data_IF_299311076900
#
_entry.id   IF_299311076900
#
_cell.length_a   1.000
_cell.length_b   1.000
_cell.length_c   1.000
_cell.angle_alpha   90.00
_cell.angle_beta   90.00
_cell.angle_gamma   90.00
#
_symmetry.space_group_name_H-M   'P 1'
#
loop_
_entity.id
_entity.type
_entity.pdbx_description
1 polymer ?
#
# COMPACT_ATOMS: atom_id res chain seq x y z
N UNK A 1 -23.80 16.32 -5.49
CA UNK A 1 -22.79 15.80 -5.74
C UNK A 1 -22.29 14.75 -4.76
N UNK A 2 -22.43 13.67 -4.46
CA UNK A 2 -21.73 12.78 -3.56
C UNK A 2 -20.25 13.07 -3.40
N UNK A 3 -20.01 13.07 -1.72
CA UNK A 3 -18.83 13.58 -0.97
C UNK A 3 -17.87 11.99 -1.47
N UNK A 4 -16.60 13.01 -1.43
CA UNK A 4 -15.48 11.56 -2.30
C UNK A 4 -15.57 10.69 -1.21
N UNK A 5 -15.16 9.76 -0.97
CA UNK A 5 -15.03 8.43 0.02
C UNK A 5 -13.47 9.28 0.68
N UNK A 6 -13.31 8.60 2.16
CA UNK A 6 -12.39 8.60 3.21
C UNK A 6 -11.00 8.13 1.80
N UNK A 7 -10.15 8.64 2.11
CA UNK A 7 -8.66 8.15 1.43
C UNK A 7 -7.31 7.46 2.68
N UNK A 8 -7.35 6.79 2.56
CA UNK A 8 -6.00 5.86 3.80
C UNK A 8 -5.02 5.76 2.63
N UNK A 9 -3.52 6.55 3.80
CA UNK A 9 -2.35 6.54 2.98
C UNK A 9 -1.24 5.34 3.58
N UNK A 10 -1.04 4.37 3.27
CA UNK A 10 -0.57 3.77 4.05
C UNK A 10 1.32 4.25 4.00
N UNK A 11 1.94 3.92 4.41
CA UNK A 11 3.45 4.55 4.41
C UNK A 11 4.37 2.43 4.46
N UNK A 12 5.37 2.97 4.17
CA UNK A 12 6.60 1.86 3.86
C UNK A 12 7.39 1.63 4.61
N UNK A 13 8.36 0.88 4.95
CA UNK A 13 9.18 0.35 5.70
C UNK A 13 9.87 1.99 5.96
N UNK A 14 10.60 2.56 7.13
CA UNK A 14 11.41 3.49 7.18
C UNK A 14 10.76 5.09 7.10
N UNK A 15 9.52 5.42 6.78
CA UNK A 15 9.18 6.15 6.42
C UNK A 15 7.74 6.91 7.73
N UNK A 16 7.56 7.39 7.01
CA UNK A 16 5.75 8.44 8.32
C UNK A 16 5.13 8.91 7.14
N UNK A 17 4.10 9.14 7.60
CA UNK A 17 2.69 9.84 7.32
C UNK A 17 3.28 10.90 6.03
N UNK A 18 4.23 11.84 6.71
CA UNK A 18 4.87 12.69 5.97
C UNK A 18 5.53 12.43 4.74
N UNK A 19 5.99 11.32 3.94
CA UNK A 19 5.97 10.89 2.61
C UNK A 19 5.00 11.38 2.10
N UNK A 20 3.45 11.77 2.13
CA UNK A 20 2.49 11.99 1.61
C UNK A 20 2.41 13.25 1.45
N UNK A 21 3.26 14.10 1.86
CA UNK A 21 2.79 15.66 1.99
C UNK A 21 2.72 16.28 0.20
N UNK A 22 3.35 15.68 -0.05
CA UNK A 22 3.51 16.02 -1.56
C UNK A 22 2.33 15.58 -2.46
N UNK A 23 1.96 14.32 -2.67
CA UNK A 23 0.95 13.44 -3.13
C UNK A 23 -0.54 14.43 -2.17
N UNK A 24 -0.55 14.82 -0.87
CA UNK A 24 -1.98 15.75 -0.84
C UNK A 24 -1.70 16.82 -1.52
N UNK A 25 -0.69 17.55 -1.23
CA UNK A 25 -0.92 18.98 -1.59
C UNK A 25 -1.14 18.70 -2.83
N UNK A 26 -0.46 17.84 -3.88
CA UNK A 26 -1.19 17.22 -5.30
C UNK A 26 -2.29 17.02 -5.75
N UNK A 27 -2.88 16.35 -4.57
CA UNK A 27 -4.45 16.38 -5.16
C UNK A 27 -5.24 17.09 -4.72
N UNK A 28 -5.01 18.37 -4.10
CA UNK A 28 -6.19 19.29 -3.98
C UNK A 28 -7.51 19.63 -3.89
N UNK A 29 -7.45 18.30 -2.65
CA UNK A 29 -8.99 18.21 -2.03
C UNK A 29 -8.99 18.15 -0.38
N UNK A 30 -9.20 19.83 -0.30
CA UNK A 30 -9.32 20.03 1.35
C UNK A 30 -10.52 19.19 2.16
N UNK A 31 -11.11 19.39 1.53
CA UNK A 31 -12.83 18.61 1.42
C UNK A 31 -13.46 17.08 1.96
N UNK A 32 -11.40 16.21 1.52
CA UNK A 32 -11.80 14.81 1.16
C UNK A 32 -11.06 14.21 2.50
N UNK A 33 -11.88 13.90 3.70
CA UNK A 33 -11.62 13.22 4.54
C UNK A 33 -10.52 11.89 4.38
N UNK A 34 -8.90 12.82 5.03
CA UNK A 34 -7.90 11.49 4.78
C UNK A 34 -7.13 11.32 6.19
N UNK A 35 -6.78 9.76 5.89
CA UNK A 35 -5.87 9.35 7.03
C UNK A 35 -4.92 8.54 6.72
N UNK A 36 -3.77 9.31 7.09
CA UNK A 36 -2.59 8.52 6.82
C UNK A 36 -1.88 8.14 8.12
N UNK A 37 -1.81 7.26 8.79
CA UNK A 37 -1.64 6.32 10.00
C UNK A 37 -0.11 6.27 10.09
N UNK A 38 0.33 6.54 11.38
CA UNK A 38 1.79 6.47 11.77
C UNK A 38 2.00 4.73 12.49
N UNK A 39 2.22 4.00 11.60
CA UNK A 39 2.07 2.82 12.46
C UNK A 39 3.49 2.49 12.31
N UNK A 40 4.40 2.43 13.63
CA UNK A 40 5.66 2.35 14.24
C UNK A 40 5.68 0.98 14.28
N UNK A 41 6.65 0.25 12.80
CA UNK A 41 7.28 -0.59 12.75
C UNK A 41 8.45 -1.04 13.32
N UNK A 42 8.91 -0.35 14.00
CA UNK A 42 10.26 -0.80 15.02
C UNK A 42 11.79 -1.51 13.83
N UNK A 43 11.71 -0.41 12.47
CA UNK A 43 12.68 -0.34 11.80
C UNK A 43 12.44 -1.96 11.22
N UNK A 44 11.16 -2.89 10.91
CA UNK A 44 11.21 -3.70 10.24
C UNK A 44 11.27 -5.29 11.50
N UNK A 45 11.25 -5.03 13.08
CA UNK A 45 10.93 -5.83 13.69
C UNK A 45 9.65 -6.09 13.76
N UNK A 46 8.25 -5.39 13.39
CA UNK A 46 7.19 -5.76 14.09
C UNK A 46 6.38 -6.77 12.70
N UNK A 47 5.87 -7.76 13.05
CA UNK A 47 5.41 -8.65 11.51
C UNK A 47 3.79 -7.79 11.03
N UNK A 48 4.16 -7.92 9.65
CA UNK A 48 2.68 -6.75 9.24
C UNK A 48 1.71 -7.25 9.23
N UNK A 49 1.11 -8.50 9.79
CA UNK A 49 -0.25 -9.13 9.97
C UNK A 49 -0.61 -8.01 11.76
N UNK A 50 0.88 -7.89 12.41
CA UNK A 50 0.47 -7.17 13.59
C UNK A 50 -0.18 -5.50 13.26
N UNK A 51 0.68 -5.23 12.53
CA UNK A 51 0.37 -3.76 11.46
C UNK A 51 -0.74 -3.68 10.67
N UNK A 52 -1.55 -4.85 10.20
CA UNK A 52 -2.39 -4.91 9.52
C UNK A 52 -3.76 -4.68 9.97
N UNK A 53 -3.14 -5.49 11.58
CA UNK A 53 -4.02 -4.96 12.77
C UNK A 53 -3.97 -4.06 13.43
N UNK A 54 -3.41 -3.18 13.62
CA UNK A 54 -3.31 -1.43 13.94
C UNK A 54 -3.66 -1.04 13.04
N UNK A 55 -3.64 -1.05 11.11
CA UNK A 55 -3.98 0.00 10.47
C UNK A 55 -6.23 -0.46 10.43
N UNK A 56 -6.18 -1.64 10.76
CA UNK A 56 -8.02 -1.78 11.18
C UNK A 56 -8.36 -0.84 12.47
N UNK A 57 -7.67 -0.90 13.69
CA UNK A 57 -8.31 -0.48 14.39
C UNK A 57 -8.51 1.43 14.37
N UNK A 58 -7.20 1.62 13.63
CA UNK A 58 -7.43 3.19 13.38
C UNK A 58 -8.41 3.70 11.70
N UNK A 59 -8.44 2.86 10.98
CA UNK A 59 -9.75 3.08 10.25
C UNK A 59 -11.04 3.29 10.69
N UNK A 60 -11.07 1.96 11.96
CA UNK A 60 -12.50 1.92 12.99
C UNK A 60 -12.92 3.13 13.27
N UNK A 61 -11.57 3.34 14.39
CA UNK A 61 -11.85 4.85 14.97
C UNK A 61 -12.06 5.94 14.72
N UNK A 62 -11.32 6.77 13.06
CA UNK A 62 -11.27 7.23 12.53
C UNK A 62 -13.03 7.57 11.56
N UNK A 63 -13.17 6.52 10.90
CA UNK A 63 -14.28 6.15 10.00
C UNK A 63 -15.61 5.65 10.47
N UNK A 64 -15.08 4.72 11.36
CA UNK A 64 -16.64 3.44 11.74
C UNK A 64 -16.61 2.23 10.94
N UNK A 65 -17.03 1.11 11.34
CA UNK A 65 -16.78 0.43 10.45
C UNK A 65 -17.37 -0.43 9.54
N UNK A 66 -18.77 0.88 8.99
CA UNK A 66 -18.90 0.83 7.16
C UNK A 66 -18.69 2.07 6.31
N UNK A 67 -17.97 2.41 6.48
CA UNK A 67 -17.84 3.81 6.09
C UNK A 67 -16.85 3.40 4.61
N UNK A 68 -17.38 3.80 3.20
CA UNK A 68 -16.63 3.33 2.03
C UNK A 68 -15.17 3.98 1.80
N UNK A 69 -13.89 3.11 1.47
CA UNK A 69 -12.74 4.66 1.59
C UNK A 69 -11.96 3.87 0.73
N UNK A 70 -11.54 4.66 0.31
CA UNK A 70 -9.91 4.35 -1.00
C UNK A 70 -9.14 4.28 -0.23
N UNK A 71 -7.73 3.38 -0.48
CA UNK A 71 -6.71 3.21 0.05
C UNK A 71 -5.87 3.16 -0.80
N UNK A 72 -4.13 3.64 -0.41
CA UNK A 72 -3.49 3.64 -0.72
C UNK A 72 -2.05 3.26 0.06
N UNK A 73 -1.18 2.17 -0.64
CA UNK A 73 -0.18 1.95 0.24
C UNK A 73 0.68 2.01 -0.93
N UNK A 74 2.08 2.29 -0.03
CA UNK A 74 3.47 2.52 -0.71
C UNK A 74 4.10 1.88 0.12
N UNK A 75 5.06 0.82 -1.11
CA UNK A 75 5.82 0.00 -0.62
C UNK A 75 5.76 -1.29 0.29
N UNK A 76 6.10 -1.25 1.38
CA UNK A 76 5.55 -2.06 2.78
C UNK A 76 4.47 -1.73 3.47
N UNK A 77 3.62 -0.80 3.17
CA UNK A 77 2.70 0.00 3.09
C UNK A 77 1.49 -0.74 2.67
N UNK A 78 1.69 -1.17 1.40
CA UNK A 78 0.76 -1.59 0.35
C UNK A 78 0.93 -3.44 0.80
N UNK A 79 1.57 -4.01 1.11
CA UNK A 79 1.71 -4.94 1.52
C UNK A 79 0.87 -5.11 2.89
N UNK A 80 0.83 -4.50 3.94
CA UNK A 80 -0.46 -4.17 5.14
C UNK A 80 -1.28 -4.19 4.49
N UNK A 81 -1.69 -3.36 3.67
CA UNK A 81 -2.70 -3.29 2.99
C UNK A 81 -3.65 -4.20 2.76
N UNK A 82 -2.81 -5.12 1.61
CA UNK A 82 -3.31 -6.12 1.42
C UNK A 82 -4.02 -7.11 2.34
N UNK A 83 -3.05 -7.31 3.36
CA UNK A 83 -3.43 -8.43 4.97
C UNK A 83 -4.53 -7.56 5.24
N UNK A 84 -4.60 -6.65 5.68
CA UNK A 84 -6.09 -5.79 6.18
C UNK A 84 -6.75 -6.25 4.96
N UNK A 85 -6.88 -6.10 3.85
CA UNK A 85 -7.74 -6.62 2.32
C UNK A 85 -8.67 -7.50 2.91
N UNK A 86 -7.66 -8.17 2.72
CA UNK A 86 -7.82 -9.71 2.54
C UNK A 86 -8.22 -11.02 3.46
N UNK A 87 -7.32 -10.28 4.73
CA UNK A 87 -7.54 -10.93 6.23
C UNK A 87 -8.49 -10.16 7.51
N UNK A 88 -8.79 -9.25 6.99
CA UNK A 88 -9.27 -8.40 8.37
C UNK A 88 -10.56 -8.10 7.37
N UNK A 89 -11.24 -8.43 6.52
CA UNK A 89 -12.57 -7.85 5.83
C UNK A 89 -12.26 -6.41 5.65
N UNK A 90 -11.42 -6.45 5.32
CA UNK A 90 -11.57 -4.72 4.60
C UNK A 90 -11.81 -4.40 3.23
N UNK A 91 -11.91 -5.33 2.48
CA UNK A 91 -12.02 -5.17 1.29
C UNK A 91 -13.76 -5.51 1.39
N UNK A 92 -14.49 -5.77 2.00
CA UNK A 92 -15.91 -5.44 1.92
C UNK A 92 -16.18 -3.81 2.22
N UNK A 93 -15.22 -3.04 2.58
CA UNK A 93 -15.43 -1.58 2.26
C UNK A 93 -14.67 -0.81 1.87
N UNK A 94 -13.61 -1.43 1.22
CA UNK A 94 -13.07 -0.55 0.11
C UNK A 94 -13.56 -0.64 -1.12
N UNK A 95 -13.44 0.51 -1.86
CA UNK A 95 -13.48 0.53 -3.38
C UNK A 95 -12.59 0.38 -4.62
N UNK A 96 -11.33 0.82 -3.96
CA UNK A 96 -10.00 1.09 -5.02
C UNK A 96 -8.89 0.79 -3.81
N UNK A 97 -8.11 0.17 -4.44
CA UNK A 97 -7.22 0.16 -4.11
C UNK A 97 -5.37 0.27 -4.73
N UNK A 98 -4.77 1.11 -4.15
CA UNK A 98 -3.82 1.70 -5.35
C UNK A 98 -2.29 1.24 -4.28
N UNK A 99 -1.91 0.33 -5.18
CA UNK A 99 -0.21 -0.32 -4.28
C UNK A 99 0.69 0.89 -5.09
N UNK A 100 1.27 0.76 -4.39
CA UNK A 100 2.44 1.69 -5.08
C UNK A 100 3.67 1.03 -4.29
N UNK A 101 4.41 0.63 -5.65
CA UNK A 101 6.15 0.19 -5.11
C UNK A 101 6.17 -0.94 -4.37
N UNK A 102 4.94 -1.56 -4.45
CA UNK A 102 4.90 -3.04 -3.43
C UNK A 102 5.22 -4.21 -3.48
N UNK A 103 5.92 -4.87 -2.66
CA UNK A 103 6.71 -6.07 -3.11
C UNK A 103 5.85 -7.28 -2.67
N UNK A 104 4.58 -6.89 -3.64
CA UNK A 104 3.06 -7.88 -3.64
C UNK A 104 3.40 -9.58 -3.86
N UNK A 105 5.16 -9.72 -4.23
CA UNK A 105 5.37 -11.44 -4.45
C UNK A 105 6.57 -11.37 -4.04
N UNK A 106 7.15 -10.17 -3.14
CA UNK A 106 8.47 -10.12 -2.76
C UNK A 106 9.27 -9.48 -2.85
N UNK A 107 10.52 -8.96 -2.43
CA UNK A 107 11.45 -8.99 -3.50
C UNK A 107 13.14 -9.46 -2.90
N UNK A 108 14.34 -9.19 -3.72
CA UNK A 108 15.45 -9.49 -3.53
C UNK A 108 16.17 -8.82 -2.80
N UNK A 109 15.96 -7.36 -2.35
CA UNK A 109 16.05 -6.92 -1.22
C UNK A 109 15.88 -7.24 -0.03
N UNK A 110 14.35 -8.15 0.33
CA UNK A 110 14.86 -8.78 1.77
C UNK A 110 15.50 -9.90 2.03
N UNK A 111 15.79 -10.96 0.80
CA UNK A 111 16.28 -12.26 0.78
C UNK A 111 17.33 -12.52 2.16
N UNK A 112 18.48 -11.23 2.63
CA UNK A 112 19.55 -11.33 3.24
C UNK A 112 18.93 -10.94 4.96
N UNK A 113 17.58 -10.81 4.81
CA UNK A 113 17.19 -9.90 6.36
C UNK A 113 17.11 -11.25 7.61
N UNK A 114 17.48 -11.11 8.34
CA UNK A 114 17.23 -12.77 9.37
C UNK A 114 15.74 -12.62 9.76
N UNK A 115 14.89 -13.43 10.06
CA UNK A 115 13.65 -13.79 10.41
C UNK A 115 13.42 -13.01 11.96
N UNK A 116 14.50 -13.58 12.82
CA UNK A 116 14.58 -13.73 14.29
C UNK A 116 14.68 -12.02 14.53
N UNK A 117 15.49 -11.07 13.59
CA UNK A 117 15.73 -10.00 13.91
C UNK A 117 14.77 -8.68 13.20
N UNK A 118 14.14 -9.12 11.60
CA UNK A 118 13.68 -7.86 11.33
C UNK A 118 12.46 -9.37 10.63
N UNK A 119 11.17 -9.62 11.93
CA UNK A 119 10.47 -10.28 11.43
C UNK A 119 9.56 -9.73 10.03
N UNK A 120 9.12 -8.30 10.04
CA UNK A 120 8.17 -7.22 9.10
C UNK A 120 9.00 -7.21 7.62
N UNK A 121 10.26 -7.17 7.85
CA UNK A 121 10.97 -7.34 6.92
C UNK A 121 11.22 -8.43 6.03
N UNK A 122 11.11 -9.34 6.41
CA UNK A 122 11.08 -11.00 6.38
C UNK A 122 9.94 -11.32 6.20
N UNK A 123 8.49 -10.87 6.35
CA UNK A 123 7.51 -10.96 5.61
C UNK A 123 7.24 -10.88 4.10
N UNK A 124 8.69 -9.61 3.44
CA UNK A 124 8.64 -9.70 1.99
C UNK A 124 9.85 -9.70 1.58
N UNK A 125 10.07 -10.81 1.78
CA UNK A 125 10.69 -12.19 0.86
C UNK A 125 10.42 -12.79 0.08
N UNK A 126 10.54 -13.29 -0.89
CA UNK A 126 10.22 -14.05 -2.21
C UNK A 126 10.05 -15.27 -1.53
N UNK A 127 8.51 -15.76 -1.57
CA UNK A 127 8.09 -17.27 -1.21
C UNK A 127 8.09 -17.11 0.46
N UNK A 128 8.04 -15.81 1.54
CA UNK A 128 7.79 -15.90 2.11
C UNK A 128 6.20 -16.49 3.10
N UNK A 129 6.03 -17.15 3.60
CA UNK A 129 4.88 -17.76 4.30
C UNK A 129 3.87 -16.87 4.31
N UNK A 130 4.02 -15.83 4.75
CA UNK A 130 2.90 -14.66 4.49
C UNK A 130 2.47 -14.27 3.01
N UNK A 131 3.36 -14.30 2.07
CA UNK A 131 3.12 -13.73 0.46
C UNK A 131 2.45 -14.80 -0.03
N UNK A 132 3.20 -16.16 0.50
CA UNK A 132 2.17 -17.49 0.05
C UNK A 132 0.61 -17.51 0.16
N UNK A 133 0.52 -17.12 1.51
CA UNK A 133 -1.52 -17.22 1.77
C UNK A 133 -1.73 -16.12 1.56
N UNK A 134 -1.49 -15.27 1.06
CA UNK A 134 -2.11 -13.82 0.45
C UNK A 134 -2.53 -14.15 -1.26
N UNK A 135 -1.22 -14.97 -1.78
CA UNK A 135 -1.25 -15.24 -3.32
C UNK A 135 -2.37 -16.75 -3.16
N UNK A 136 -2.52 -17.55 -2.09
CA UNK A 136 -3.19 -18.66 -1.99
C UNK A 136 -4.87 -18.44 -2.36
N UNK A 137 -5.11 -17.18 -1.59
CA UNK A 137 -6.75 -16.76 -1.85
C UNK A 137 -6.70 -15.22 -2.31
N UNK A 138 -6.87 -14.91 -3.15
CA UNK A 138 -6.80 -13.61 -4.03
C UNK A 138 -8.28 -13.13 -4.12
N UNK A 139 -9.43 -13.98 -3.67
CA UNK A 139 -10.58 -13.71 -4.00
C UNK A 139 -11.35 -12.66 -3.13
N UNK A 140 -11.06 -12.35 -2.11
CA UNK A 140 -11.21 -10.71 -1.53
C UNK A 140 -11.24 -9.78 -2.43
N UNK A 141 -10.04 -9.67 -2.94
CA UNK A 141 -9.61 -8.56 -4.19
C UNK A 141 -10.37 -8.30 -5.14
N UNK A 142 -11.14 -9.42 -5.68
CA UNK A 142 -11.96 -9.69 -6.65
C UNK A 142 -13.01 -8.11 -6.61
N UNK A 143 -13.38 -8.04 -5.25
CA UNK A 143 -14.47 -6.83 -5.31
C UNK A 143 -13.92 -5.34 -5.30
N UNK A 144 -12.51 -5.53 -4.83
CA UNK A 144 -11.76 -4.24 -4.82
C UNK A 144 -11.49 -3.57 -6.33
N UNK A 145 -11.24 -2.53 -6.62
CA UNK A 145 -10.58 -1.85 -8.04
C UNK A 145 -9.19 -1.99 -7.62
N UNK A 146 -8.36 -2.84 -8.00
CA UNK A 146 -7.43 -2.77 -7.89
C UNK A 146 -6.09 -2.03 -9.01
N UNK A 147 -5.32 -1.38 -8.46
CA UNK A 147 -4.30 -1.04 -9.24
C UNK A 147 -3.00 -0.70 -8.69
N UNK A 148 -1.72 -1.44 -9.36
CA UNK A 148 -0.69 -1.83 -9.21
C UNK A 148 0.58 -0.65 -9.97
N UNK A 149 1.17 0.19 -8.83
CA UNK A 149 2.09 0.94 -10.13
C UNK A 149 3.42 0.83 -10.04
N UNK A 150 4.22 0.91 -10.95
CA UNK A 150 5.77 0.10 -11.17
C UNK A 150 6.66 1.26 -11.31
N UNK A 151 7.84 1.05 -11.49
CA UNK A 151 9.13 2.14 -12.22
C UNK A 151 10.18 1.08 -12.17
N UNK A 152 10.54 1.58 -13.64
CA UNK A 152 11.67 1.09 -14.30
C UNK A 152 12.60 0.33 -13.55
N UNK A 153 13.48 1.32 -12.56
CA UNK A 153 14.85 0.86 -11.74
C UNK A 153 14.64 0.81 -10.39
N UNK A 154 12.90 -0.07 -10.07
CA UNK A 154 12.84 -0.01 -8.45
C UNK A 154 14.03 -1.34 -7.91
N UNK A 155 14.71 -0.50 -7.24
CA UNK A 155 15.95 -1.41 -6.80
C UNK A 155 15.56 -2.01 -5.10
N UNK A 156 14.59 -1.55 -4.09
CA UNK A 156 13.83 -1.80 -3.47
C UNK A 156 12.81 -3.27 -3.13
N UNK A 157 12.14 -3.02 -4.71
CA UNK A 157 11.13 -3.81 -5.02
C UNK A 157 11.85 -4.48 -6.47
N UNK A 158 13.08 -5.41 -6.31
CA UNK A 158 13.24 -5.88 -7.44
C UNK A 158 12.90 -7.67 -7.41
N UNK A 159 12.30 -7.84 -8.78
CA UNK A 159 12.56 -7.41 -10.18
C UNK A 159 11.16 -6.71 -10.22
N UNK A 160 11.14 -5.44 -10.52
CA UNK A 160 10.19 -4.55 -10.58
C UNK A 160 8.59 -5.23 -10.79
N UNK A 161 8.26 -5.95 -11.44
CA UNK A 161 6.72 -6.86 -11.91
C UNK A 161 6.90 -7.26 -10.82
N UNK A 162 6.92 -7.61 -9.71
CA UNK A 162 6.43 -8.27 -8.46
C UNK A 162 6.14 -7.63 -7.57
N UNK A 163 5.85 -5.79 -7.93
CA UNK A 163 5.50 -5.27 -7.19
C UNK A 163 3.45 -4.91 -8.09
N UNK A 164 3.38 -6.22 -8.69
CA UNK A 164 1.83 -5.96 -9.21
C UNK A 164 1.15 -7.22 -8.70
N UNK A 165 0.08 -6.31 -8.32
CA UNK A 165 -1.15 -7.79 -7.65
C UNK A 165 -1.71 -8.77 -8.57
N UNK A 166 -2.38 -9.81 -8.05
CA UNK A 166 -2.63 -10.75 -9.06
C UNK A 166 -3.95 -10.21 -9.56
N UNK A 167 -4.58 -9.13 -9.13
CA UNK A 167 -5.39 -8.48 -10.13
C UNK A 167 -5.48 -6.97 -10.49
N UNK A 168 -6.33 -6.91 -11.35
CA UNK A 168 -6.62 -5.15 -11.25
C UNK A 168 -5.52 -4.82 -12.98
N UNK A 169 -5.21 -3.45 -12.43
CA UNK A 169 -4.87 -3.23 -13.29
C UNK A 169 -3.09 -2.48 -13.36
N UNK A 170 -2.40 -2.13 -14.04
CA UNK A 170 -0.71 -1.75 -13.92
C UNK A 170 -0.87 -0.61 -14.59
N UNK A 171 0.48 0.09 -13.92
CA UNK A 171 0.77 1.17 -14.90
C UNK A 171 2.58 1.36 -14.08
N UNK A 172 3.15 1.62 -14.88
CA UNK A 172 4.23 1.93 -14.93
C UNK A 172 4.73 3.84 -15.24
N UNK A 173 4.91 4.01 -13.86
CA UNK A 173 5.22 5.73 -13.35
C UNK A 173 6.86 6.03 -14.25
N UNK A 174 6.41 6.94 -15.21
CA UNK A 174 7.53 7.93 -15.44
C UNK A 174 8.59 8.38 -14.69
N UNK A 175 9.17 7.44 -13.84
CA UNK A 175 9.89 7.94 -12.33
C UNK A 175 11.39 6.90 -12.76
N UNK A 176 12.41 6.97 -12.19
CA UNK A 176 12.99 5.90 -12.23
C UNK A 176 13.47 4.77 -10.77
N UNK A 177 13.31 5.57 -9.79
CA UNK A 177 13.45 5.29 -8.67
C UNK A 177 12.12 4.84 -7.28
N UNK A 178 12.67 3.79 -6.36
CA UNK A 178 11.15 4.03 -5.48
C UNK A 178 10.65 5.32 -4.96
N UNK A 179 11.45 6.14 -4.84
CA UNK A 179 10.96 7.14 -3.41
C UNK A 179 10.38 8.19 -4.63
N UNK A 180 10.82 8.12 -5.84
CA UNK A 180 10.54 9.39 -7.22
C UNK A 180 8.65 8.35 -7.34
N UNK A 181 8.34 7.56 -6.92
CA UNK A 181 6.85 6.88 -7.48
C UNK A 181 5.81 7.83 -6.07
N UNK A 182 6.19 8.33 -5.39
CA UNK A 182 5.84 9.29 -4.11
C UNK A 182 5.79 10.34 -3.89
N UNK A 183 6.69 10.68 -4.96
CA UNK A 183 7.76 12.49 -4.58
C UNK A 183 7.76 13.24 -5.56
N UNK A 184 7.95 12.41 -6.86
CA UNK A 184 7.67 13.15 -8.58
C UNK A 184 7.29 13.73 -8.99
N UNK A 185 6.91 15.06 -9.71
CA UNK A 185 5.26 15.39 -10.45
C UNK A 185 4.92 14.92 -11.26
N UNK A 186 6.13 14.20 -12.02
CA UNK A 186 5.33 13.29 -13.08
C UNK A 186 4.45 11.85 -12.33
N UNK A 187 5.16 11.40 -11.71
CA UNK A 187 4.29 10.11 -10.61
C UNK A 187 2.98 10.81 -9.78
N UNK A 188 3.33 11.97 -9.37
CA UNK A 188 2.34 12.55 -8.73
C UNK A 188 0.91 13.07 -9.60
N UNK A 189 1.03 13.47 -10.36
CA UNK A 189 0.18 13.77 -11.84
C UNK A 189 -0.51 12.37 -12.06
N UNK A 190 0.07 11.55 -12.51
CA UNK A 190 -0.65 9.93 -12.78
C UNK A 190 -1.83 9.73 -11.73
N UNK A 191 -0.75 9.88 -10.08
CA UNK A 191 -1.33 9.03 -9.11
C UNK A 191 -2.77 10.93 -8.75
N UNK A 192 -2.81 11.60 -9.06
CA UNK A 192 -3.47 12.61 -8.85
C UNK A 192 -4.87 12.03 -9.46
N UNK A 193 -4.63 11.91 -10.96
CA UNK A 193 -6.02 11.79 -11.95
C UNK A 193 -6.32 10.72 -11.47
N UNK A 194 -5.76 9.48 -11.16
CA UNK A 194 -6.41 8.19 -10.57
C UNK A 194 -7.50 8.34 -10.01
N UNK A 195 -6.60 9.03 -8.19
CA UNK A 195 -7.02 9.12 -7.42
C UNK A 195 -8.53 10.16 -7.18
N UNK A 196 -8.49 10.73 -8.21
CA UNK A 196 -9.82 11.51 -8.57
C UNK A 196 -10.53 11.47 -8.94
N UNK A 197 -10.40 10.05 -9.89
CA UNK A 197 -11.86 9.61 -10.82
C UNK A 197 -12.64 9.16 -9.53
N UNK A 198 -13.83 9.12 -10.34
CA UNK A 198 -15.56 8.87 -9.61
C UNK A 198 -14.90 6.76 -9.16
#
# INVERSE_FOLDING_TARGET
MSASPPLVLMHGLWDTPRLFRRLIQALDQPERPLLAPHLPHGLGHVPLRVLAGRLDRQIRERFGDDTPIDLLGFSMGGVISRIWLQELAGAQRTRRFFSVGSPQNGTLAAMAVPRSLLAGAADMKIGSDLLRDLNRDPQALAAVSCRSYTCRWDLMVCPGWWAVLPQGSRCELPVWTHQQMISHPDALRILRRDLRLP
#
